data_IF_557043900586
#
_entry.id   IF_557043900586
#
_cell.length_a   1.000
_cell.length_b   1.000
_cell.length_c   1.000
_cell.angle_alpha   90.00
_cell.angle_beta   90.00
_cell.angle_gamma   90.00
#
_symmetry.space_group_name_H-M   'P 1'
#
loop_
_entity.id
_entity.type
_entity.pdbx_description
1 polymer ?
#
# COMPACT_ATOMS: atom_id res chain seq x y z
N UNK A 1 -13.57 -4.53 -3.71
CA UNK A 1 -14.57 -4.70 -4.68
C UNK A 1 -13.85 -4.94 -5.86
N UNK A 2 -14.30 -5.92 -6.72
CA UNK A 2 -13.50 -6.11 -7.93
C UNK A 2 -12.91 -5.45 -8.92
N UNK A 3 -13.60 -4.30 -9.41
CA UNK A 3 -13.63 -3.04 -9.87
C UNK A 3 -12.59 -2.43 -9.80
N UNK A 4 -11.73 -1.93 -8.80
CA UNK A 4 -10.15 -1.57 -8.30
C UNK A 4 -9.26 -2.39 -8.40
N UNK A 5 -9.36 -4.03 -8.08
CA UNK A 5 -8.34 -4.60 -8.95
C UNK A 5 -7.95 -4.37 -10.43
N UNK A 6 -9.27 -4.45 -11.12
CA UNK A 6 -9.34 -4.72 -12.67
C UNK A 6 -8.25 -3.09 -13.20
N UNK A 7 -8.84 -1.85 -12.43
CA UNK A 7 -8.70 -0.90 -12.37
C UNK A 7 -7.14 -1.11 -12.84
N UNK A 8 -6.34 -1.46 -11.67
CA UNK A 8 -4.84 -1.50 -11.09
C UNK A 8 -4.04 -1.99 -12.16
N UNK A 9 -4.86 -3.09 -12.35
CA UNK A 9 -4.24 -4.43 -13.48
C UNK A 9 -3.94 -3.78 -14.83
N UNK A 10 -4.60 -3.12 -15.43
CA UNK A 10 -5.01 -2.06 -16.49
C UNK A 10 -4.13 -1.18 -16.78
N UNK A 11 -4.23 -0.03 -15.92
CA UNK A 11 -3.72 1.00 -15.38
C UNK A 11 -2.53 1.53 -14.68
N UNK A 12 -2.41 0.62 -13.34
CA UNK A 12 -1.09 1.12 -12.91
C UNK A 12 0.36 0.38 -12.70
N UNK A 13 1.07 0.91 -13.87
CA UNK A 13 1.96 -0.05 -13.97
C UNK A 13 3.32 0.73 -14.14
N UNK A 14 4.29 -0.28 -13.64
CA UNK A 14 6.01 0.74 -12.59
C UNK A 14 6.30 1.33 -14.12
N UNK A 15 6.13 1.38 -15.36
CA UNK A 15 6.53 2.17 -16.25
C UNK A 15 5.94 3.61 -16.29
N UNK A 16 4.81 3.68 -15.52
CA UNK A 16 4.18 4.90 -15.49
C UNK A 16 3.93 5.70 -14.27
N UNK A 17 3.84 4.83 -12.77
CA UNK A 17 3.80 5.14 -11.59
C UNK A 17 5.04 4.86 -11.16
N UNK A 18 5.93 6.26 -10.57
CA UNK A 18 6.71 6.09 -10.01
C UNK A 18 7.92 4.93 -8.31
N UNK A 19 6.40 5.30 -7.57
CA UNK A 19 6.47 4.86 -6.25
C UNK A 19 4.89 4.24 -5.49
N UNK A 20 4.67 3.50 -4.65
CA UNK A 20 3.17 3.27 -4.16
C UNK A 20 3.51 3.00 -2.65
N UNK A 21 2.96 3.22 -1.84
CA UNK A 21 2.77 3.07 -0.56
C UNK A 21 1.56 2.75 -0.21
N UNK A 22 1.22 1.70 0.54
CA UNK A 22 0.06 1.31 1.48
C UNK A 22 0.23 0.81 2.80
N UNK A 23 -0.62 1.08 3.72
CA UNK A 23 -0.59 0.69 5.04
C UNK A 23 -2.08 0.64 5.39
N UNK A 24 -2.64 -0.46 6.05
CA UNK A 24 -3.49 -0.30 6.91
C UNK A 24 -3.63 -1.00 8.23
N UNK A 25 -4.54 -0.44 9.23
CA UNK A 25 -4.66 -1.15 10.81
C UNK A 25 -5.06 -2.73 10.89
N UNK A 26 -5.22 -3.11 11.97
CA UNK A 26 -6.22 -4.39 12.54
C UNK A 26 -7.71 -4.05 12.89
N UNK A 27 -7.71 -3.15 13.55
CA UNK A 27 -8.94 -2.96 14.22
C UNK A 27 -9.78 -2.15 13.71
N UNK A 28 -11.11 -1.80 14.55
CA UNK A 28 -12.13 -1.09 13.72
C UNK A 28 -12.44 -1.27 11.97
N UNK A 29 -12.83 -0.44 11.02
CA UNK A 29 -12.57 -0.74 9.79
C UNK A 29 -11.50 -1.18 9.01
N UNK A 30 -10.22 -1.15 9.54
CA UNK A 30 -9.02 -1.67 8.49
C UNK A 30 -9.21 -3.04 9.03
N UNK A 31 -9.95 -3.77 9.72
CA UNK A 31 -9.41 -5.26 10.15
C UNK A 31 -10.00 -6.19 8.49
N UNK A 32 -10.84 -5.93 8.00
CA UNK A 32 -11.25 -6.26 6.63
C UNK A 32 -10.57 -6.03 5.53
N UNK A 33 -8.65 -5.70 5.84
CA UNK A 33 -8.69 -4.85 4.61
C UNK A 33 -7.40 -6.02 3.89
N UNK A 34 -7.32 -6.81 4.77
CA UNK A 34 -6.16 -7.94 4.81
C UNK A 34 -6.29 -8.78 3.10
N UNK A 35 -6.91 -9.16 2.92
CA UNK A 35 -8.09 -10.25 2.10
C UNK A 35 -8.04 -8.98 1.03
N UNK A 36 -8.49 -8.13 0.25
CA UNK A 36 -8.41 -7.06 -0.50
C UNK A 36 -6.61 -6.83 -0.56
N UNK A 37 -6.22 -5.77 0.09
CA UNK A 37 -5.21 -5.95 0.10
C UNK A 37 -4.08 -6.89 -0.27
N UNK A 38 -3.91 -7.98 -0.09
CA UNK A 38 -3.30 -9.51 -0.50
C UNK A 38 -3.59 -9.17 -2.17
N UNK A 39 -4.88 -8.75 -2.76
CA UNK A 39 -5.32 -9.07 -4.13
C UNK A 39 -4.55 -7.84 -5.03
N UNK A 40 -4.69 -6.56 -3.98
CA UNK A 40 -3.77 -5.70 -5.34
C UNK A 40 -2.14 -5.63 -4.93
N UNK A 41 -1.47 -6.50 -4.13
CA UNK A 41 -0.28 -6.87 -3.94
C UNK A 41 0.11 -7.72 -5.02
N UNK A 42 -0.24 -8.82 -4.59
CA UNK A 42 -0.58 -9.89 -6.08
C UNK A 42 -0.45 -8.77 -7.64
N UNK A 43 -1.44 -7.91 -7.75
CA UNK A 43 -1.42 -7.34 -9.06
C UNK A 43 -0.55 -6.26 -9.32
N UNK A 44 0.03 -5.62 -8.38
CA UNK A 44 1.32 -5.11 -8.77
C UNK A 44 2.91 -5.76 -8.80
N UNK A 45 3.09 -6.41 -8.18
CA UNK A 45 3.89 -7.37 -8.27
C UNK A 45 3.76 -8.27 -9.93
N UNK A 46 2.63 -8.50 -10.58
CA UNK A 46 2.61 -8.35 -12.11
C UNK A 46 2.69 -7.45 -12.61
N UNK A 47 2.32 -6.47 -12.56
CA UNK A 47 2.38 -5.03 -12.81
C UNK A 47 3.62 -4.61 -13.16
N UNK A 48 4.99 -5.35 -12.63
CA UNK A 48 6.56 -5.24 -12.30
C UNK A 48 6.79 -4.07 -11.13
N UNK A 49 6.03 -4.21 -10.29
CA UNK A 49 6.43 -3.25 -9.37
C UNK A 49 7.45 -4.51 -8.44
N UNK A 50 8.69 -3.94 -7.60
CA UNK A 50 9.47 -4.55 -6.21
C UNK A 50 9.17 -3.74 -5.66
N UNK A 51 9.07 -4.97 -4.33
CA UNK A 51 8.55 -4.88 -3.23
C UNK A 51 9.82 -3.77 -2.02
N UNK A 52 9.45 -2.95 -1.52
CA UNK A 52 10.51 -2.46 -0.59
C UNK A 52 11.36 -1.48 -1.85
N UNK A 53 11.40 -1.80 -2.91
CA UNK A 53 12.03 -0.48 -3.82
C UNK A 53 10.92 0.66 -4.48
N UNK A 54 9.90 -0.06 -5.98
CA UNK A 54 9.13 1.16 -5.64
C UNK A 54 8.04 1.02 -4.96
N UNK A 55 7.43 -0.20 -4.72
CA UNK A 55 6.16 -0.26 -3.59
C UNK A 55 6.30 -1.01 -2.01
N UNK A 56 5.43 -0.60 -1.28
CA UNK A 56 5.79 -0.88 -0.08
C UNK A 56 4.11 -1.24 0.89
N UNK A 57 3.88 -2.03 1.25
CA UNK A 57 2.47 -2.53 1.91
C UNK A 57 3.29 -2.51 3.21
N UNK A 58 2.59 -1.91 4.49
CA UNK A 58 2.77 -2.16 5.70
C UNK A 58 1.49 -2.45 6.70
N UNK A 59 1.24 -3.42 7.67
CA UNK A 59 0.31 -4.03 8.52
C UNK A 59 0.79 -3.83 9.95
N UNK A 60 -0.55 -2.74 10.60
CA UNK A 60 0.19 -2.23 12.09
C UNK A 60 -1.22 -2.71 12.72
N UNK A 61 -0.54 -3.66 13.17
CA UNK A 61 -1.17 -4.59 14.53
C UNK A 61 -2.07 -3.97 15.81
N UNK A 62 -3.00 -3.97 15.85
CA UNK A 62 -3.52 -3.20 16.99
C UNK A 62 -4.19 -1.66 16.77
N UNK A 63 -3.56 -1.09 15.54
CA UNK A 63 -4.09 0.22 15.08
C UNK A 63 -5.42 -0.11 14.48
N UNK A 64 -5.97 1.50 14.79
CA UNK A 64 -7.42 1.70 14.77
C UNK A 64 -7.47 2.07 13.13
N UNK A 65 -8.86 2.35 12.53
CA UNK A 65 -8.78 3.49 11.43
C UNK A 65 -9.80 4.99 12.20
N UNK A 66 -8.35 5.60 12.55
CA UNK A 66 -8.11 6.81 13.04
C UNK A 66 -7.32 7.73 12.95
N UNK A 67 -6.83 9.17 13.25
CA UNK A 67 -5.80 9.71 12.66
C UNK A 67 -4.69 10.17 13.83
N UNK A 68 -5.52 9.17 15.01
CA UNK A 68 -4.42 8.77 16.27
C UNK A 68 -3.50 7.80 16.03
N UNK A 69 -3.99 6.73 14.89
CA UNK A 69 -3.07 5.97 14.85
C UNK A 69 -2.22 5.77 13.08
N UNK A 70 -2.84 6.86 12.40
CA UNK A 70 -2.24 7.31 11.62
C UNK A 70 -0.97 8.06 11.63
N UNK A 71 -1.17 9.25 12.56
CA UNK A 71 -0.02 9.89 13.41
C UNK A 71 1.48 9.59 13.60
N UNK A 72 1.13 8.38 14.21
CA UNK A 72 2.04 7.79 15.10
C UNK A 72 2.58 7.29 13.88
N UNK A 73 2.44 6.80 12.57
CA UNK A 73 3.16 6.26 11.25
C UNK A 73 3.46 7.43 10.27
N UNK A 74 2.70 8.12 10.21
CA UNK A 74 3.38 9.17 9.28
C UNK A 74 4.54 9.53 8.48
N UNK A 75 5.50 8.97 9.06
CA UNK A 75 6.77 9.37 8.56
C UNK A 75 7.40 7.90 7.83
N UNK A 76 6.79 7.51 7.96
CA UNK A 76 7.28 5.92 7.00
C UNK A 76 6.86 5.95 5.44
N UNK A 77 5.59 6.55 5.48
CA UNK A 77 5.61 7.08 3.73
C UNK A 77 6.30 7.73 3.28
N UNK A 78 6.05 9.09 4.22
CA UNK A 78 7.04 10.09 3.78
C UNK A 78 8.35 9.46 3.41
N UNK A 79 9.00 9.24 4.58
CA UNK A 79 10.37 8.53 3.88
C UNK A 79 10.12 7.72 2.73
N UNK A 80 9.52 6.81 2.50
CA UNK A 80 9.50 5.77 1.47
C UNK A 80 9.26 6.57 0.17
N UNK A 81 8.39 7.51 0.57
CA UNK A 81 8.52 8.26 -1.08
C UNK A 81 9.55 9.35 -1.15
N UNK A 82 10.03 9.98 -0.57
CA UNK A 82 11.32 11.13 -0.60
C UNK A 82 12.78 10.01 -0.20
N UNK A 83 12.53 9.04 -0.24
CA UNK A 83 14.00 8.42 -0.30
C UNK A 83 15.03 8.43 -1.60
N UNK A 84 15.54 8.88 -2.02
CA UNK A 84 16.74 9.04 -2.92
C UNK A 84 16.78 7.63 -3.62
N UNK A 85 16.40 7.48 -4.59
CA UNK A 85 16.99 6.44 -5.55
C UNK A 85 18.09 6.38 -6.09
N UNK A 86 19.08 5.64 -5.57
CA UNK A 86 20.61 5.46 -5.88
C UNK A 86 20.56 5.18 -7.13
#
# INVERSE_FOLDING_TARGET
>A
PKVFQSYIADNIKQDRVGKIYFDYGTETLDEMYEPFQMQVDSILELNGFQKDVNWSTKKFQGAAHDELSWAKRLYIPLLFALKKQR
#
